data_IF_482027374195
#
_entry.id   IF_482027374195
#
_cell.length_a   1.000
_cell.length_b   1.000
_cell.length_c   1.000
_cell.angle_alpha   90.00
_cell.angle_beta   90.00
_cell.angle_gamma   90.00
#
_symmetry.space_group_name_H-M   'P 1'
#
loop_
_entity.id
_entity.type
_entity.pdbx_description
1 polymer ?
#
# COMPACT_ATOMS: atom_id res chain seq x y z
N UNK A 1 43.29 46.00 -14.57
CA UNK A 1 41.41 46.38 -14.43
C UNK A 1 41.02 44.62 -15.81
N UNK A 2 41.62 44.47 -16.50
CA UNK A 2 40.71 44.02 -17.60
C UNK A 2 40.51 42.24 -17.32
N UNK A 3 41.41 41.75 -16.72
CA UNK A 3 41.95 40.24 -16.57
C UNK A 3 40.85 39.93 -15.58
N UNK A 4 40.51 40.81 -14.06
CA UNK A 4 39.49 40.00 -13.01
C UNK A 4 37.87 39.98 -13.62
N UNK A 5 37.80 41.32 -14.47
CA UNK A 5 36.43 41.10 -14.59
C UNK A 5 35.33 40.42 -15.73
N UNK A 6 36.31 39.69 -16.41
CA UNK A 6 35.84 38.46 -17.47
C UNK A 6 35.36 37.35 -16.51
N UNK A 7 36.73 36.99 -15.37
CA UNK A 7 36.60 35.65 -14.53
C UNK A 7 35.60 35.82 -13.40
N UNK A 8 35.58 36.79 -12.54
CA UNK A 8 34.30 37.40 -11.73
C UNK A 8 32.85 36.98 -12.36
N UNK A 9 32.49 37.78 -13.92
CA UNK A 9 31.19 37.32 -14.54
C UNK A 9 31.39 36.60 -14.95
N UNK A 10 32.53 35.56 -15.05
CA UNK A 10 31.90 34.20 -15.23
C UNK A 10 31.28 33.26 -14.28
N UNK A 11 32.18 33.44 -13.20
CA UNK A 11 31.92 32.47 -11.81
C UNK A 11 30.65 33.21 -11.36
N UNK A 12 30.08 34.07 -11.42
CA UNK A 12 29.53 35.40 -11.08
C UNK A 12 27.62 34.62 -11.67
N UNK A 13 27.95 34.73 -13.03
CA UNK A 13 26.81 33.72 -13.87
C UNK A 13 26.77 32.54 -13.64
N UNK A 14 27.69 31.65 -13.09
CA UNK A 14 27.56 29.93 -12.96
C UNK A 14 26.92 30.46 -11.64
N UNK A 15 27.21 30.72 -10.51
CA UNK A 15 26.31 31.11 -8.83
C UNK A 15 25.32 31.39 -9.44
N UNK A 16 24.53 32.21 -10.30
CA UNK A 16 23.10 32.89 -10.79
C UNK A 16 22.62 31.69 -11.47
N UNK A 17 22.98 31.46 -12.31
CA UNK A 17 22.52 29.76 -13.06
C UNK A 17 21.98 28.29 -12.42
N UNK A 18 22.84 28.20 -11.80
CA UNK A 18 22.87 27.53 -10.63
C UNK A 18 21.55 27.42 -9.51
N UNK A 19 21.84 28.73 -9.06
CA UNK A 19 20.76 29.02 -7.71
C UNK A 19 19.16 29.16 -8.67
N UNK A 20 19.08 29.72 -9.58
CA UNK A 20 18.00 30.03 -10.46
C UNK A 20 17.51 28.88 -10.92
N UNK A 21 17.84 28.04 -11.53
CA UNK A 21 17.98 26.71 -11.78
C UNK A 21 16.73 26.00 -11.17
N UNK A 22 17.32 25.83 -9.81
CA UNK A 22 16.60 25.16 -8.36
C UNK A 22 15.45 26.27 -7.94
N UNK A 23 15.30 27.25 -8.19
CA UNK A 23 14.45 28.47 -7.58
C UNK A 23 13.59 28.07 -8.52
N UNK A 24 13.76 27.89 -9.95
CA UNK A 24 12.40 27.65 -10.88
C UNK A 24 11.76 26.23 -10.81
N UNK A 25 12.95 24.81 -10.50
CA UNK A 25 12.09 23.64 -10.31
C UNK A 25 11.61 23.68 -8.72
N UNK A 26 11.18 24.18 -8.02
CA UNK A 26 10.66 24.89 -6.41
C UNK A 26 9.47 25.46 -7.06
N UNK A 27 9.80 26.48 -8.11
CA UNK A 27 8.06 27.18 -8.66
C UNK A 27 7.52 26.39 -9.28
N UNK A 28 7.74 24.99 -9.82
CA UNK A 28 7.13 24.88 -10.94
C UNK A 28 6.58 23.31 -10.00
N UNK A 29 7.31 22.67 -8.95
CA UNK A 29 6.47 21.75 -8.15
C UNK A 29 5.03 22.81 -7.34
N UNK A 30 5.65 23.81 -6.88
CA UNK A 30 4.45 24.55 -6.51
C UNK A 30 3.06 24.86 -7.12
N UNK A 31 3.66 24.96 -8.49
CA UNK A 31 2.58 25.04 -9.74
C UNK A 31 1.37 23.78 -10.25
N UNK A 32 2.37 22.94 -9.82
CA UNK A 32 1.52 21.74 -10.35
C UNK A 32 0.43 21.37 -9.29
N UNK A 33 -0.69 20.78 -10.28
CA UNK A 33 -1.85 20.50 -9.52
C UNK A 33 -2.38 19.00 -9.88
N UNK A 34 -1.76 18.09 -10.37
CA UNK A 34 -1.77 16.69 -10.31
C UNK A 34 -0.80 15.92 -10.26
N UNK A 35 -0.58 14.46 -9.61
CA UNK A 35 0.86 13.92 -9.50
C UNK A 35 0.90 13.72 -11.15
N UNK A 36 0.76 14.00 -11.83
CA UNK A 36 1.20 13.25 -12.84
C UNK A 36 2.31 14.85 -13.52
N UNK A 37 1.90 15.80 -13.21
CA UNK A 37 2.55 16.74 -13.79
C UNK A 37 3.96 17.17 -12.02
N UNK A 38 3.50 16.38 -10.75
CA UNK A 38 4.99 16.41 -9.97
C UNK A 38 6.08 15.99 -10.99
N UNK A 39 5.17 14.58 -11.24
CA UNK A 39 6.54 13.34 -11.38
C UNK A 39 7.06 14.02 -12.95
N UNK A 40 6.20 14.88 -14.07
CA UNK A 40 7.34 15.37 -14.90
C UNK A 40 8.21 16.15 -14.59
N UNK A 41 8.04 17.01 -13.28
CA UNK A 41 9.12 18.30 -12.70
C UNK A 41 10.04 17.13 -12.27
N UNK A 42 9.31 16.18 -11.59
CA UNK A 42 10.71 15.05 -11.19
C UNK A 42 11.82 14.77 -12.20
N UNK A 43 11.28 14.13 -13.14
CA UNK A 43 12.35 13.64 -14.39
C UNK A 43 12.95 15.01 -14.91
N UNK A 44 12.41 15.67 -14.64
CA UNK A 44 13.29 17.29 -15.34
C UNK A 44 14.07 17.13 -14.75
N UNK A 45 14.18 17.85 -13.09
CA UNK A 45 15.39 18.33 -12.24
C UNK A 45 16.08 16.71 -12.24
N UNK A 46 15.96 15.89 -12.00
CA UNK A 46 16.61 14.71 -12.05
C UNK A 46 17.97 14.46 -13.05
N UNK A 47 17.00 14.51 -14.32
CA UNK A 47 18.08 14.73 -15.57
C UNK A 47 18.93 15.73 -15.28
N UNK A 48 18.49 17.40 -14.77
CA UNK A 48 19.32 17.96 -14.86
C UNK A 48 20.15 18.03 -13.34
N UNK A 49 20.30 17.07 -12.20
CA UNK A 49 20.53 16.27 -11.55
C UNK A 49 22.13 15.39 -12.08
N UNK A 50 21.85 14.87 -13.00
CA UNK A 50 22.75 13.74 -14.08
C UNK A 50 23.85 14.56 -14.74
N UNK A 51 23.33 15.84 -15.58
CA UNK A 51 23.70 16.69 -15.96
C UNK A 51 24.79 17.95 -15.21
N UNK A 52 25.22 17.75 -13.72
CA UNK A 52 25.67 17.97 -12.98
C UNK A 52 25.32 19.78 -12.80
N UNK A 53 24.06 19.77 -13.30
CA UNK A 53 23.71 21.32 -13.49
C UNK A 53 22.79 21.53 -12.33
N UNK A 54 22.83 21.02 -11.36
CA UNK A 54 22.23 21.20 -9.45
C UNK A 54 23.25 20.72 -8.91
N UNK A 55 23.33 20.91 -7.74
CA UNK A 55 23.78 20.35 -6.25
C UNK A 55 23.28 19.07 -5.73
N UNK A 56 24.00 18.21 -5.23
CA UNK A 56 23.21 16.89 -4.62
C UNK A 56 22.14 17.72 -3.60
N UNK A 57 22.84 18.68 -2.72
CA UNK A 57 21.60 18.70 -1.72
C UNK A 57 20.67 19.76 -2.91
N UNK A 58 20.54 20.31 -3.31
CA UNK A 58 19.52 20.97 -4.26
C UNK A 58 18.34 20.03 -4.72
N UNK A 59 19.23 18.78 -5.22
CA UNK A 59 18.55 17.47 -5.29
C UNK A 59 17.39 17.36 -3.88
N UNK A 60 18.34 16.74 -3.09
CA UNK A 60 17.48 16.82 -1.38
C UNK A 60 16.51 17.05 -1.35
N UNK A 61 16.59 18.82 -1.82
CA UNK A 61 15.86 19.83 -1.46
C UNK A 61 14.38 19.72 -1.90
N UNK A 62 14.60 18.75 -3.45
CA UNK A 62 13.73 19.17 -4.06
C UNK A 62 12.81 17.69 -4.15
N UNK A 63 13.15 16.65 -3.91
CA UNK A 63 12.73 15.25 -3.58
C UNK A 63 12.04 15.47 -2.18
N UNK A 64 12.19 16.12 -1.06
CA UNK A 64 11.54 16.42 0.13
C UNK A 64 10.13 17.18 -0.15
N UNK A 65 10.55 18.41 -0.96
CA UNK A 65 9.34 19.05 -1.71
C UNK A 65 9.02 18.27 -2.55
N UNK A 66 8.90 17.44 -3.67
CA UNK A 66 8.13 16.48 -4.00
C UNK A 66 7.53 15.75 -3.26
N UNK A 67 8.13 15.25 -2.26
CA UNK A 67 7.18 14.08 -1.04
C UNK A 67 6.31 14.81 -0.60
N UNK A 68 6.56 15.74 -0.46
CA UNK A 68 5.73 16.72 0.76
C UNK A 68 4.07 17.54 -0.05
N UNK A 69 4.04 17.42 -1.55
CA UNK A 69 3.01 17.60 -2.26
C UNK A 69 2.38 16.65 -2.95
N UNK A 70 3.18 15.26 -2.81
CA UNK A 70 2.77 14.42 -2.85
C UNK A 70 1.70 13.70 -1.74
N UNK A 71 2.23 13.80 -0.82
CA UNK A 71 1.29 13.53 0.21
C UNK A 71 0.09 14.44 0.56
N UNK A 72 -0.12 15.92 0.19
CA UNK A 72 -1.16 16.60 0.49
C UNK A 72 -2.05 16.45 -0.81
N UNK A 73 -1.52 15.60 -2.31
CA UNK A 73 -2.77 15.35 -2.99
C UNK A 73 -3.21 14.57 -2.77
N UNK A 74 -2.32 13.27 -1.85
CA UNK A 74 -2.65 11.88 -1.40
C UNK A 74 -4.09 12.08 -0.53
N UNK A 75 -3.54 13.45 0.54
CA UNK A 75 -4.81 13.35 1.35
C UNK A 75 -5.74 14.22 0.77
N UNK A 76 -6.15 15.19 0.20
CA UNK A 76 -6.99 15.79 -0.78
C UNK A 76 -7.75 15.04 -1.52
N UNK A 77 -7.62 13.58 -2.16
CA UNK A 77 -7.56 12.70 -3.09
C UNK A 77 -8.88 12.13 -2.14
N UNK A 78 -8.26 11.54 -0.71
CA UNK A 78 -9.25 10.87 0.18
C UNK A 78 -10.25 11.95 1.52
N UNK A 79 -10.05 13.34 1.17
CA UNK A 79 -10.93 13.91 1.96
C UNK A 79 -12.04 14.00 0.45
N UNK A 80 -11.69 14.47 -0.66
CA UNK A 80 -12.55 14.36 -1.47
C UNK A 80 -13.60 12.88 -1.59
N UNK A 81 -12.73 11.85 -1.69
CA UNK A 81 -13.39 10.67 -1.70
C UNK A 81 -14.47 10.38 -0.36
N UNK A 82 -14.21 10.60 0.92
CA UNK A 82 -14.54 11.49 2.43
C UNK A 82 -16.06 12.18 1.80
N UNK A 83 -15.58 13.16 1.56
CA UNK A 83 -17.25 14.37 1.16
C UNK A 83 -17.81 13.90 0.44
N UNK A 84 -17.59 12.98 -0.50
CA UNK A 84 -18.40 11.93 -1.76
C UNK A 84 -19.35 11.15 -1.54
N UNK A 85 -19.25 10.61 -0.13
CA UNK A 85 -20.03 9.84 0.76
C UNK A 85 -20.61 10.42 1.59
N UNK A 86 -22.33 10.64 1.30
CA UNK A 86 -23.08 9.97 2.02
C UNK A 86 -23.11 8.55 2.32
N UNK A 87 -23.27 7.61 3.37
CA UNK A 87 -22.98 6.31 3.15
C UNK A 87 -23.86 5.37 2.45
N UNK A 88 -23.27 5.12 0.86
CA UNK A 88 -24.18 4.50 0.18
C UNK A 88 -24.19 2.69 0.98
N UNK A 89 -25.21 2.91 1.32
CA UNK A 89 -25.63 1.25 2.04
C UNK A 89 -24.86 0.72 1.29
N UNK A 90 -24.42 -0.27 2.23
CA UNK A 90 -23.00 -1.52 1.90
C UNK A 90 -23.73 -2.39 0.39
N UNK A 91 -22.63 -2.16 -0.49
CA UNK A 91 -22.99 -2.65 -2.02
C UNK A 91 -22.35 -3.64 -1.82
N UNK A 92 -23.61 -4.69 -1.42
CA UNK A 92 -22.62 -6.22 -1.44
C UNK A 92 -21.70 -6.41 -2.57
N UNK A 93 -20.30 -6.39 -2.79
CA UNK A 93 -19.46 -7.04 -3.84
C UNK A 93 -19.64 -8.26 -4.00
N UNK A 94 -20.70 -9.18 -3.20
CA UNK A 94 -20.75 -10.71 -3.78
C UNK A 94 -21.79 -10.55 -5.27
N UNK A 95 -20.74 -11.00 -6.19
CA UNK A 95 -21.70 -11.33 -7.44
C UNK A 95 -22.81 -12.07 -7.19
N UNK A 96 -23.35 -11.65 -7.59
CA UNK A 96 -25.07 -12.58 -7.73
C UNK A 96 -24.76 -13.60 -9.04
N UNK A 97 -24.47 -14.82 -8.35
CA UNK A 97 -24.14 -15.84 -9.16
C UNK A 97 -25.71 -16.72 -8.60
N UNK A 98 -26.67 -16.56 -9.40
CA UNK A 98 -27.42 -17.70 -9.01
C UNK A 98 -27.33 -18.78 -8.55
N UNK A 99 -27.07 -19.27 -7.39
CA UNK A 99 -26.96 -20.69 -7.14
C UNK A 99 -27.78 -21.40 -7.91
N UNK A 100 -27.36 -22.09 -8.80
CA UNK A 100 -28.14 -23.14 -9.44
C UNK A 100 -27.39 -24.39 -8.88
N UNK A 101 -28.16 -24.95 -7.84
CA UNK A 101 -28.35 -26.33 -6.90
C UNK A 101 -27.40 -27.32 -8.16
N UNK A 102 -25.80 -27.41 -7.89
CA UNK A 102 -25.09 -28.22 -8.22
C UNK A 102 -25.48 -29.71 -7.23
N UNK A 103 -26.41 -29.92 -7.68
CA UNK A 103 -26.17 -32.18 -7.39
C UNK A 103 -24.76 -32.45 -7.10
N UNK A 104 -24.47 -32.05 -5.74
CA UNK A 104 -23.14 -32.86 -4.86
C UNK A 104 -23.59 -33.92 -4.68
N UNK A 105 -23.18 -35.27 -4.80
CA UNK A 105 -23.28 -36.44 -4.17
C UNK A 105 -22.94 -35.92 -2.65
N UNK A 106 -23.82 -36.66 -1.77
CA UNK A 106 -23.44 -36.02 -0.24
C UNK A 106 -22.12 -37.36 -0.17
N UNK A 107 -21.27 -36.61 0.36
CA UNK A 107 -20.22 -36.91 1.04
C UNK A 107 -20.06 -37.65 2.61
N UNK A 108 -20.28 -39.01 2.78
CA UNK A 108 -20.12 -39.22 3.88
C UNK A 108 -18.51 -39.01 4.96
N UNK A 109 -18.97 -37.82 5.78
CA UNK A 109 -18.04 -37.03 6.23
C UNK A 109 -17.41 -38.13 7.59
N UNK A 110 -16.88 -38.98 7.41
CA UNK A 110 -16.24 -39.34 8.85
C UNK A 110 -15.33 -38.67 8.82
N UNK A 111 -15.05 -37.93 10.35
CA UNK A 111 -14.11 -37.10 11.13
C UNK A 111 -12.70 -37.69 10.92
N UNK A 112 -11.81 -36.21 10.91
CA UNK A 112 -10.51 -36.06 10.69
C UNK A 112 -9.72 -36.44 11.83
N UNK A 113 -8.63 -37.29 12.36
CA UNK A 113 -7.99 -37.11 13.40
C UNK A 113 -6.89 -35.91 13.84
N UNK A 114 -6.88 -35.39 12.99
CA UNK A 114 -5.81 -34.36 13.45
C UNK A 114 -6.33 -33.25 14.38
N UNK A 115 -7.54 -33.09 15.22
CA UNK A 115 -7.58 -32.23 16.06
C UNK A 115 -7.36 -32.39 17.22
N UNK A 116 -6.61 -31.56 18.04
CA UNK A 116 -5.68 -32.03 19.43
C UNK A 116 -6.59 -32.13 20.20
N UNK A 117 -6.45 -33.46 21.22
CA UNK A 117 -7.06 -33.19 22.32
C UNK A 117 -7.40 -32.59 23.39
N UNK A 118 -8.16 -32.30 23.64
CA UNK A 118 -9.05 -30.92 24.69
C UNK A 118 -9.92 -29.70 23.89
N UNK A 119 -9.47 -29.83 22.34
CA UNK A 119 -10.28 -29.05 21.32
C UNK A 119 -11.72 -29.20 20.96
N UNK A 120 -12.97 -28.42 21.27
CA UNK A 120 -14.23 -28.97 20.54
C UNK A 120 -13.74 -28.40 19.16
N UNK A 121 -14.14 -29.23 18.12
CA UNK A 121 -14.41 -29.06 16.91
C UNK A 121 -15.03 -27.83 16.89
N UNK A 122 -15.01 -27.58 15.35
CA UNK A 122 -16.73 -26.17 15.27
C UNK A 122 -17.90 -26.88 15.43
N UNK A 123 -18.03 -28.44 15.52
CA UNK A 123 -19.60 -28.98 14.96
C UNK A 123 -19.56 -29.64 16.49
N UNK A 124 -18.86 -29.31 17.73
CA UNK A 124 -18.98 -29.78 18.67
C UNK A 124 -18.91 -30.73 19.49
N UNK A 125 -17.78 -31.47 18.60
CA UNK A 125 -17.27 -32.94 18.91
C UNK A 125 -15.95 -32.51 19.64
N UNK A 126 -15.58 -33.18 21.00
CA UNK A 126 -14.27 -33.11 22.15
C UNK A 126 -13.74 -34.39 21.45
N UNK A 127 -12.19 -34.31 21.08
CA UNK A 127 -11.35 -35.52 21.10
C UNK A 127 -10.91 -35.97 22.39
N UNK A 128 -10.03 -36.90 22.15
CA UNK A 128 -9.15 -37.44 23.39
C UNK A 128 -8.84 -38.70 22.75
N UNK A 129 -6.89 -38.23 22.93
CA UNK A 129 -6.27 -39.73 22.14
C UNK A 129 -5.84 -40.56 23.60
N UNK A 130 -5.95 -41.59 23.71
CA UNK A 130 -5.76 -42.34 25.44
C UNK A 130 -5.27 -43.59 24.49
N UNK A 131 -4.54 -44.18 24.65
CA UNK A 131 -3.02 -45.28 24.58
C UNK A 131 -2.97 -45.88 22.92
N UNK A 132 -3.09 -44.54 22.40
CA UNK A 132 -2.58 -44.80 20.66
C UNK A 132 -4.23 -44.03 20.22
N UNK A 133 -5.23 -45.09 20.50
CA UNK A 133 -6.43 -44.98 20.02
C UNK A 133 -7.33 -43.25 20.22
N UNK A 134 -7.92 -42.84 19.43
CA UNK A 134 -8.53 -41.95 19.38
C UNK A 134 -10.05 -42.09 19.64
N UNK A 135 -10.57 -41.05 20.39
CA UNK A 135 -12.09 -41.03 21.13
C UNK A 135 -12.43 -39.51 20.92
N UNK A 136 -13.65 -39.57 20.46
CA UNK A 136 -14.88 -38.68 19.95
C UNK A 136 -15.93 -38.61 21.27
N UNK A 137 -16.48 -37.14 21.15
CA UNK A 137 -17.77 -37.56 21.82
C UNK A 137 -18.45 -36.10 21.63
N UNK A 138 -19.80 -36.03 21.84
CA UNK A 138 -20.29 -34.81 21.12
C UNK A 138 -20.45 -33.94 22.23
N UNK A 139 -21.36 -32.94 22.97
CA UNK A 139 -21.56 -31.82 23.83
C UNK A 139 -23.00 -32.68 24.74
N UNK A 140 -23.36 -33.56 23.73
CA UNK A 140 -24.96 -33.85 24.60
C UNK A 140 -24.49 -35.54 24.65
N UNK A 141 -23.86 -36.13 24.15
CA UNK A 141 -23.47 -37.36 24.69
C UNK A 141 -22.20 -37.55 26.23
N UNK A 142 -22.45 -38.36 26.86
CA UNK A 142 -22.25 -38.40 27.67
C UNK A 142 -21.00 -39.81 28.00
N UNK A 143 -21.05 -40.58 26.42
CA UNK A 143 -19.91 -41.81 26.31
C UNK A 143 -18.87 -41.39 25.15
N UNK A 144 -17.84 -41.83 25.34
CA UNK A 144 -17.20 -41.92 24.48
C UNK A 144 -17.24 -42.79 23.20
N UNK A 145 -17.06 -42.38 22.03
CA UNK A 145 -16.99 -43.61 21.08
C UNK A 145 -15.61 -43.50 20.36
N UNK A 146 -14.74 -44.73 19.90
CA UNK A 146 -13.70 -45.19 19.96
C UNK A 146 -14.09 -44.21 18.19
N UNK A 147 -12.84 -43.92 17.23
CA UNK A 147 -13.09 -43.30 16.18
C UNK A 147 -11.50 -44.78 15.43
N UNK A 148 -12.43 -45.48 14.81
CA UNK A 148 -11.33 -46.54 13.61
C UNK A 148 -10.67 -45.87 12.90
#
# INVERSE_FOLDING_TARGET
>A
IFGGVPIFAWIAFGFVTRNSRCARYEEQLNEANSRDELEQVALRWEYSLMLRLLGPHQGIRLERLRSELDDKFENAELLMAAEGFEPMTDVEQAPIVEAEEKNVPAIEITPSPDTPPDQTDEHGYSWLNYNGENWYRTASDTEWTRHE
#
